data_IF_344452577544
#
_entry.id   IF_344452577544
#
_cell.length_a   1.000
_cell.length_b   1.000
_cell.length_c   1.000
_cell.angle_alpha   90.00
_cell.angle_beta   90.00
_cell.angle_gamma   90.00
#
_symmetry.space_group_name_H-M   'P 1'
#
loop_
_entity.id
_entity.type
_entity.pdbx_description
1 polymer ?
#
# COMPACT_ATOMS: atom_id res chain seq x y z
N UNK A 1 52.56 23.00 43.40
CA UNK A 1 51.02 23.50 42.62
C UNK A 1 51.04 22.74 41.53
N UNK A 2 50.75 21.38 42.15
CA UNK A 2 50.35 20.65 41.31
C UNK A 2 49.07 20.13 40.15
N UNK A 3 49.45 20.57 38.88
CA UNK A 3 48.70 20.56 38.26
C UNK A 3 48.52 19.23 37.11
N UNK A 4 47.69 18.39 37.39
CA UNK A 4 47.01 17.28 37.12
C UNK A 4 46.19 17.38 36.01
N UNK A 5 46.54 17.44 34.76
CA UNK A 5 45.78 17.20 33.54
C UNK A 5 44.86 16.07 33.33
N UNK A 6 43.93 15.88 33.76
CA UNK A 6 42.58 14.44 33.77
C UNK A 6 43.34 13.96 32.14
N UNK A 7 44.31 13.20 32.15
CA UNK A 7 44.30 12.35 31.08
C UNK A 7 42.85 11.37 31.09
N UNK A 8 41.63 11.92 30.69
CA UNK A 8 40.47 11.22 30.47
C UNK A 8 40.87 9.65 29.73
N UNK A 9 40.69 8.68 30.35
CA UNK A 9 41.08 7.10 30.05
C UNK A 9 40.37 6.68 28.46
N UNK A 10 41.75 7.27 27.68
CA UNK A 10 41.12 6.75 26.20
C UNK A 10 41.67 5.60 25.69
N UNK A 11 42.15 4.61 26.92
CA UNK A 11 42.49 3.25 26.35
C UNK A 11 41.28 2.67 25.52
N UNK A 12 40.89 3.68 24.45
CA UNK A 12 40.38 2.75 23.65
C UNK A 12 41.79 1.99 22.99
N UNK A 13 41.48 0.59 23.63
CA UNK A 13 42.64 0.06 23.19
C UNK A 13 42.35 -0.40 21.42
N UNK A 14 43.20 -0.27 20.51
CA UNK A 14 43.65 -0.57 19.15
C UNK A 14 43.51 -2.10 19.11
N UNK A 15 43.67 -2.93 20.04
CA UNK A 15 43.23 -4.44 20.02
C UNK A 15 41.85 -4.89 19.81
N UNK A 16 40.65 -3.78 20.38
CA UNK A 16 39.58 -4.19 20.29
C UNK A 16 38.93 -3.24 18.76
N UNK A 17 39.57 -2.88 18.10
CA UNK A 17 39.27 -2.43 16.77
C UNK A 17 38.83 -3.33 15.68
N UNK A 18 39.74 -4.59 15.55
CA UNK A 18 39.27 -5.59 14.46
C UNK A 18 37.62 -6.20 15.06
N UNK A 19 37.50 -6.71 15.96
CA UNK A 19 36.36 -7.32 16.52
C UNK A 19 35.28 -6.02 16.93
N UNK A 20 35.50 -4.80 16.82
CA UNK A 20 34.12 -3.96 16.50
C UNK A 20 34.11 -3.93 14.92
N UNK A 21 35.08 -4.20 14.13
CA UNK A 21 35.07 -4.02 12.42
C UNK A 21 34.33 -5.54 12.02
N UNK A 22 35.03 -6.72 12.60
CA UNK A 22 34.53 -7.96 12.46
C UNK A 22 33.12 -8.32 12.66
N UNK A 23 32.41 -7.34 14.02
CA UNK A 23 30.45 -7.46 14.26
C UNK A 23 29.78 -6.42 13.61
N UNK A 24 30.55 -5.35 13.11
CA UNK A 24 29.87 -4.70 12.11
C UNK A 24 29.95 -5.10 10.33
N UNK A 25 30.49 -5.76 10.37
CA UNK A 25 30.45 -6.65 9.16
C UNK A 25 29.49 -7.83 9.06
N UNK A 26 29.31 -8.10 10.15
CA UNK A 26 28.24 -9.14 10.09
C UNK A 26 27.11 -8.83 10.26
N UNK A 27 26.85 -7.33 10.89
CA UNK A 27 25.59 -7.23 10.65
C UNK A 27 25.25 -6.55 9.71
N UNK A 28 26.45 -6.36 8.82
CA UNK A 28 26.13 -5.85 7.40
C UNK A 28 25.94 -6.79 6.26
N UNK A 29 25.98 -8.12 6.38
CA UNK A 29 25.90 -9.24 6.15
C UNK A 29 23.75 -9.53 6.41
N UNK A 30 23.92 -9.91 7.53
CA UNK A 30 22.69 -9.76 8.28
C UNK A 30 21.27 -9.04 7.21
N UNK A 31 22.05 -7.63 7.30
CA UNK A 31 21.03 -6.92 7.00
C UNK A 31 20.88 -7.03 5.36
N UNK A 32 21.59 -7.11 4.70
CA UNK A 32 21.86 -7.78 2.99
C UNK A 32 20.74 -8.98 2.68
N UNK A 33 20.83 -9.90 3.89
CA UNK A 33 20.05 -10.90 3.76
C UNK A 33 18.40 -10.38 4.17
N UNK A 34 18.42 -9.88 5.06
CA UNK A 34 17.00 -9.32 5.70
C UNK A 34 16.47 -8.33 4.03
N UNK A 35 17.43 -7.84 3.56
CA UNK A 35 16.98 -6.89 2.61
C UNK A 35 16.58 -8.10 1.39
N UNK A 36 16.91 -8.86 0.75
CA UNK A 36 16.70 -10.30 0.23
C UNK A 36 15.71 -10.76 0.67
N UNK A 37 15.66 -11.27 1.85
CA UNK A 37 13.77 -11.58 2.09
C UNK A 37 12.66 -10.76 2.35
N UNK A 38 13.29 -9.61 2.54
CA UNK A 38 12.51 -8.45 2.34
C UNK A 38 11.48 -8.65 0.54
N UNK A 39 12.74 -8.46 -0.27
CA UNK A 39 12.77 -8.36 -1.81
C UNK A 39 11.33 -9.34 -2.21
N UNK A 40 11.53 -10.66 -1.33
CA UNK A 40 11.33 -12.04 -1.72
C UNK A 40 9.52 -12.08 -0.93
N UNK A 41 9.54 -11.52 0.06
CA UNK A 41 7.82 -11.20 0.59
C UNK A 41 7.67 -10.51 -0.38
N UNK A 42 7.48 -9.52 -0.95
CA UNK A 42 6.81 -8.43 -1.63
C UNK A 42 6.85 -8.89 -2.84
N UNK A 43 7.80 -9.92 -3.72
CA UNK A 43 7.55 -10.29 -4.96
C UNK A 43 6.17 -11.40 -4.59
N UNK A 44 6.19 -12.16 -3.86
CA UNK A 44 5.46 -13.57 -3.13
C UNK A 44 3.78 -13.00 -2.95
N UNK A 45 3.43 -11.46 -2.85
CA UNK A 45 2.14 -10.84 -2.72
C UNK A 45 1.67 -10.96 -3.93
N UNK A 46 1.49 -11.56 -4.71
CA UNK A 46 0.73 -12.20 -5.48
C UNK A 46 0.51 -11.17 -6.84
N UNK A 47 0.94 -9.88 -6.67
CA UNK A 47 0.89 -8.66 -7.69
C UNK A 47 0.51 -9.10 -9.13
N UNK A 48 1.38 -10.03 -9.70
CA UNK A 48 0.75 -10.35 -11.02
C UNK A 48 -0.81 -10.89 -11.23
N UNK A 49 -1.30 -11.56 -9.83
CA UNK A 49 -2.62 -12.10 -10.23
C UNK A 49 -3.25 -10.98 -9.79
N UNK A 50 -3.15 -9.89 -8.65
CA UNK A 50 -3.57 -8.77 -8.48
C UNK A 50 -3.75 -8.42 -9.51
N UNK A 51 -2.84 -8.24 -10.18
CA UNK A 51 -3.20 -7.06 -12.00
C UNK A 51 -4.47 -7.84 -12.98
N UNK A 52 -4.26 -9.34 -13.08
CA UNK A 52 -5.11 -10.29 -13.46
C UNK A 52 -6.84 -10.05 -13.75
N UNK A 53 -6.83 -9.97 -12.38
CA UNK A 53 -8.01 -9.86 -11.54
C UNK A 53 -8.44 -8.55 -11.79
N UNK A 54 -7.66 -7.47 -11.12
CA UNK A 54 -8.00 -6.05 -11.80
C UNK A 54 -8.74 -5.59 -13.15
N UNK A 55 -7.86 -6.41 -14.29
CA UNK A 55 -8.34 -6.12 -15.52
C UNK A 55 -9.84 -6.91 -16.05
N UNK A 56 -9.64 -8.25 -15.14
CA UNK A 56 -11.35 -9.02 -15.41
C UNK A 56 -12.43 -8.08 -14.52
N UNK A 57 -11.57 -7.31 -13.13
CA UNK A 57 -12.91 -6.67 -12.92
C UNK A 57 -13.32 -5.47 -13.09
N UNK A 58 -12.34 -4.67 -14.11
CA UNK A 58 -12.82 -3.62 -15.30
C UNK A 58 -13.58 -3.98 -15.82
N UNK A 59 -13.51 -5.27 -17.04
CA UNK A 59 -13.95 -5.10 -18.00
C UNK A 59 -15.66 -6.06 -17.51
N UNK A 60 -15.71 -6.70 -16.82
CA UNK A 60 -16.78 -6.91 -15.56
C UNK A 60 -17.75 -5.96 -15.67
N UNK A 61 -16.89 -4.30 -14.78
CA UNK A 61 -17.59 -3.47 -14.57
C UNK A 61 -18.13 -2.61 -15.87
N UNK A 62 -17.26 -2.30 -16.93
CA UNK A 62 -18.01 -2.34 -18.07
C UNK A 62 -19.38 -2.31 -18.82
N UNK A 63 -19.15 -4.18 -18.68
CA UNK A 63 -20.34 -5.02 -18.89
C UNK A 63 -21.64 -4.73 -18.14
N UNK A 64 -21.70 -4.31 -16.73
CA UNK A 64 -22.40 -3.96 -15.85
C UNK A 64 -23.30 -2.79 -15.93
N UNK A 65 -22.07 -1.59 -16.40
CA UNK A 65 -22.66 -0.36 -16.71
C UNK A 65 -23.32 -0.35 -18.61
N UNK A 66 -22.69 -0.97 -19.02
CA UNK A 66 -23.89 -0.91 -20.36
C UNK A 66 -24.98 -1.74 -20.25
N UNK A 67 -24.87 -2.55 -19.81
CA UNK A 67 -26.49 -3.83 -19.21
C UNK A 67 -27.18 -2.60 -18.39
N UNK A 68 -26.68 -1.59 -17.58
CA UNK A 68 -27.35 -0.94 -16.72
C UNK A 68 -28.06 0.29 -17.95
N UNK A 69 -27.19 0.68 -18.84
CA UNK A 69 -27.90 1.84 -19.47
C UNK A 69 -28.80 1.28 -20.67
N UNK A 70 -28.60 0.47 -21.20
CA UNK A 70 -29.82 -0.41 -21.33
C UNK A 70 -30.93 -0.62 -20.92
N UNK A 71 -30.66 -1.02 -19.84
CA UNK A 71 -32.04 -1.27 -18.74
C UNK A 71 -32.81 0.35 -18.47
N UNK A 72 -32.07 0.88 -18.13
CA UNK A 72 -32.52 2.66 -17.94
C UNK A 72 -33.11 2.91 -19.48
N UNK A 73 -32.33 2.99 -20.68
CA UNK A 73 -33.29 3.17 -21.86
C UNK A 73 -34.85 2.49 -21.85
N UNK A 74 -34.69 0.90 -21.73
CA UNK A 74 -35.84 0.32 -21.77
C UNK A 74 -36.84 0.70 -20.73
N UNK A 75 -36.58 0.89 -19.52
CA UNK A 75 -37.75 1.40 -18.27
C UNK A 75 -38.10 2.67 -18.73
N UNK A 76 -37.31 3.61 -19.15
CA UNK A 76 -37.41 4.78 -19.77
C UNK A 76 -39.02 4.86 -21.05
N UNK A 77 -38.23 3.98 -22.16
CA UNK A 77 -39.03 3.45 -22.93
C UNK A 77 -40.91 3.59 -22.87
N UNK A 78 -40.57 2.11 -21.96
CA UNK A 78 -41.82 1.42 -21.17
C UNK A 78 -42.56 3.16 -20.37
N UNK A 79 -42.00 3.57 -19.49
CA UNK A 79 -42.01 4.69 -18.39
C UNK A 79 -43.14 5.36 -19.30
N UNK A 80 -42.84 5.88 -20.30
CA UNK A 80 -43.06 6.94 -21.73
C UNK A 80 -44.50 6.19 -22.55
N UNK A 81 -44.47 4.67 -22.71
CA UNK A 81 -45.27 4.41 -23.54
C UNK A 81 -46.62 3.64 -22.48
N UNK A 82 -46.35 3.45 -21.39
CA UNK A 82 -47.46 3.65 -20.13
C UNK A 82 -47.72 5.05 -19.55
N UNK A 83 -47.38 5.89 -20.00
CA UNK A 83 -47.94 7.50 -19.22
C UNK A 83 -47.41 7.51 -18.05
N UNK A 84 -46.33 7.04 -17.34
CA UNK A 84 -45.92 6.58 -15.80
C UNK A 84 -45.35 8.29 -15.25
N UNK A 85 -45.82 8.62 -14.75
CA UNK A 85 -45.44 9.90 -14.62
C UNK A 85 -43.59 10.10 -13.32
N UNK A 86 -43.49 11.44 -13.92
CA UNK A 86 -41.71 11.27 -13.75
C UNK A 86 -41.70 11.16 -12.25
N UNK A 87 -42.43 11.36 -11.26
CA UNK A 87 -42.20 11.45 -9.88
C UNK A 87 -42.38 10.45 -9.20
N UNK A 88 -42.78 9.21 -10.20
CA UNK A 88 -42.74 7.76 -9.54
C UNK A 88 -42.64 6.86 -10.62
N UNK A 89 -41.88 7.15 -11.25
CA UNK A 89 -41.31 6.10 -12.14
C UNK A 89 -40.05 5.20 -11.34
N UNK A 90 -40.88 4.13 -11.58
CA UNK A 90 -39.87 2.79 -10.43
C UNK A 90 -40.44 1.65 -11.00
N UNK A 91 -39.84 0.65 -11.19
CA UNK A 91 -39.40 -0.16 -12.05
C UNK A 91 -40.91 -1.31 -11.45
N UNK A 92 -41.63 -1.03 -10.25
CA UNK A 92 -42.96 -1.29 -9.67
C UNK A 92 -43.88 -1.06 -10.80
N UNK A 93 -44.17 0.68 -10.35
CA UNK A 93 -45.04 1.36 -10.71
C UNK A 93 -45.23 1.34 -12.12
N UNK A 94 -43.85 1.02 -13.08
CA UNK A 94 -44.17 0.47 -14.48
C UNK A 94 -44.21 -0.70 -14.79
N UNK A 95 -44.36 -2.01 -13.72
CA UNK A 95 -44.59 -3.25 -14.02
C UNK A 95 -45.94 -3.28 -13.81
N UNK A 96 -46.79 -2.64 -12.96
CA UNK A 96 -48.06 -2.66 -12.56
C UNK A 96 -48.62 -1.95 -13.45
N UNK A 97 -48.52 -0.88 -13.99
CA UNK A 97 -49.12 0.08 -15.36
C UNK A 97 -49.00 -1.08 -16.71
N UNK A 98 -48.11 -2.10 -16.81
CA UNK A 98 -48.07 -2.80 -17.75
C UNK A 98 -49.16 -3.34 -17.57
N UNK A 99 -49.60 -4.47 -16.46
CA UNK A 99 -50.34 -5.26 -15.95
C UNK A 99 -49.82 -6.95 -16.59
N UNK A 100 -48.46 -7.11 -17.39
CA UNK A 100 -47.88 -8.14 -17.57
C UNK A 100 -47.96 -9.17 -16.83
N UNK A 101 -48.83 -10.30 -16.78
CA UNK A 101 -48.53 -11.62 -16.13
C UNK A 101 -46.86 -11.59 -15.76
N UNK A 102 -46.13 -11.50 -16.13
CA UNK A 102 -44.80 -11.90 -16.05
C UNK A 102 -44.08 -10.72 -14.82
N UNK A 103 -45.15 -9.68 -14.53
CA UNK A 103 -44.54 -8.89 -13.59
C UNK A 103 -43.72 -8.79 -12.40
N UNK A 104 -44.51 -10.04 -11.53
CA UNK A 104 -44.32 -10.60 -10.41
C UNK A 104 -42.96 -11.02 -10.50
N UNK A 105 -42.39 -12.10 -11.37
CA UNK A 105 -41.19 -12.51 -12.05
C UNK A 105 -39.77 -11.92 -11.97
N UNK A 106 -40.22 -10.42 -12.87
CA UNK A 106 -39.78 -9.69 -13.31
C UNK A 106 -39.03 -8.74 -12.15
N UNK A 107 -39.96 -8.17 -11.48
CA UNK A 107 -39.70 -7.97 -9.95
C UNK A 107 -38.69 -8.90 -9.18
N UNK A 108 -39.30 -9.89 -9.07
CA UNK A 108 -38.31 -10.85 -8.15
C UNK A 108 -36.66 -11.13 -8.52
N UNK A 109 -36.66 -10.84 -9.77
CA UNK A 109 -35.66 -10.63 -10.52
C UNK A 109 -34.75 -9.51 -10.25
N UNK A 110 -35.46 -8.49 -10.38
CA UNK A 110 -34.91 -6.66 -9.81
C UNK A 110 -34.48 -6.86 -8.62
N UNK A 111 -35.34 -7.57 -7.64
CA UNK A 111 -35.07 -7.49 -6.42
C UNK A 111 -33.74 -8.39 -6.01
N UNK A 112 -33.74 -9.95 -6.63
CA UNK A 112 -32.49 -10.59 -6.39
C UNK A 112 -31.12 -9.88 -7.05
N UNK A 113 -31.32 -8.86 -8.20
CA UNK A 113 -29.77 -8.15 -8.24
C UNK A 113 -29.55 -6.78 -7.67
N UNK A 114 -30.98 -6.33 -7.00
CA UNK A 114 -30.32 -5.35 -6.19
C UNK A 114 -29.17 -5.82 -4.58
N UNK A 115 -30.35 -7.11 -4.28
CA UNK A 115 -29.39 -7.99 -3.44
C UNK A 115 -27.98 -8.15 -3.83
N UNK A 116 -27.61 -8.87 -4.89
CA UNK A 116 -26.64 -8.98 -5.52
C UNK A 116 -25.32 -8.37 -5.67
N UNK A 117 -26.27 -7.07 -5.98
CA UNK A 117 -25.44 -5.87 -6.24
C UNK A 117 -24.66 -4.84 -4.59
N UNK A 118 -25.67 -4.87 -3.67
CA UNK A 118 -25.70 -4.80 -2.39
C UNK A 118 -24.33 -5.97 -1.81
N UNK A 119 -24.30 -6.54 -1.87
CA UNK A 119 -23.32 -8.24 -1.79
C UNK A 119 -22.13 -7.48 -2.12
N UNK A 120 -21.80 -7.71 -3.71
CA UNK A 120 -20.62 -6.77 -3.78
C UNK A 120 -20.02 -5.92 -3.88
N UNK A 121 -20.78 -4.95 -3.79
CA UNK A 121 -20.70 -3.32 -2.56
C UNK A 121 -19.93 -3.63 -1.26
N UNK A 122 -20.03 -4.23 -0.37
CA UNK A 122 -19.78 -5.13 0.40
C UNK A 122 -18.33 -5.69 0.15
N UNK A 123 -18.65 -6.72 0.00
CA UNK A 123 -17.10 -7.51 -0.70
C UNK A 123 -16.14 -6.33 -1.28
N UNK A 124 -16.27 -4.86 -2.03
CA UNK A 124 -15.25 -4.06 -2.93
C UNK A 124 -14.96 -3.27 -1.47
N UNK A 125 -15.89 -3.02 -1.11
CA UNK A 125 -15.56 -2.24 0.54
C UNK A 125 -14.42 -3.03 1.18
N UNK A 126 -14.59 -3.96 1.98
CA UNK A 126 -13.52 -4.58 2.21
C UNK A 126 -12.52 -5.01 1.77
N UNK A 127 -12.26 -5.43 0.52
CA UNK A 127 -11.34 -5.58 -0.71
C UNK A 127 -10.52 -4.12 -0.15
N UNK A 128 -11.16 -2.86 0.14
CA UNK A 128 -10.25 -1.55 0.19
C UNK A 128 -9.97 -1.33 1.16
N UNK A 129 -10.26 -1.85 2.56
CA UNK A 129 -9.93 -1.65 3.55
C UNK A 129 -8.91 -2.88 3.92
N UNK A 130 -8.90 -3.51 2.98
CA UNK A 130 -7.00 -4.41 3.18
C UNK A 130 -6.43 -3.82 2.29
N UNK A 131 -6.46 -3.84 1.07
CA UNK A 131 -5.29 -3.04 0.77
C UNK A 131 -4.84 -1.84 1.06
N UNK A 132 -5.73 -1.11 1.96
CA UNK A 132 -5.50 -0.11 2.47
C UNK A 132 -4.45 -0.17 3.39
N UNK A 133 -4.62 -0.99 4.38
CA UNK A 133 -4.08 -2.06 5.42
C UNK A 133 -2.48 -2.44 5.21
N UNK A 134 -2.56 -3.31 3.91
CA UNK A 134 -1.28 -3.80 3.85
C UNK A 134 0.02 -2.21 3.14
N UNK A 135 -1.20 -1.13 2.29
CA UNK A 135 0.06 -0.05 2.15
C UNK A 135 0.40 1.30 3.30
N UNK A 136 -0.40 1.12 4.12
CA UNK A 136 0.16 1.30 5.80
C UNK A 136 0.89 1.06 6.06
N UNK A 137 0.74 -0.33 6.54
CA UNK A 137 1.59 -1.41 6.82
C UNK A 137 3.54 -1.11 6.33
N UNK A 138 3.20 -1.12 4.63
CA UNK A 138 4.33 -1.14 4.12
C UNK A 138 4.90 0.69 4.27
N UNK A 139 3.99 1.39 4.24
CA UNK A 139 4.56 2.61 4.41
C UNK A 139 5.10 3.01 5.87
N UNK A 140 4.51 2.51 6.96
CA UNK A 140 5.47 2.15 8.56
C UNK A 140 6.87 2.12 8.37
N UNK A 141 6.62 0.68 7.82
CA UNK A 141 8.14 -0.14 7.88
C UNK A 141 9.00 0.94 7.10
N UNK A 142 8.64 1.40 5.75
CA UNK A 142 9.73 2.78 5.07
C UNK A 142 9.92 3.54 6.59
N UNK A 143 8.90 3.92 6.91
CA UNK A 143 9.35 5.33 8.37
C UNK A 143 9.71 4.94 9.27
N UNK A 144 9.92 3.80 9.76
CA UNK A 144 10.69 3.10 10.34
C UNK A 144 12.14 3.07 10.86
N UNK A 145 12.69 2.98 9.09
CA UNK A 145 13.94 2.57 8.89
C UNK A 145 14.67 4.55 8.43
N UNK A 146 13.86 5.36 8.33
CA UNK A 146 13.95 6.81 8.18
C UNK A 146 14.17 7.28 9.77
N UNK A 147 13.70 6.90 10.61
CA UNK A 147 14.03 7.53 11.86
C UNK A 147 14.60 7.09 12.94
N UNK A 148 15.21 5.80 13.04
CA UNK A 148 16.10 4.87 13.04
C UNK A 148 18.03 5.38 12.61
N UNK A 149 18.04 6.52 11.76
CA UNK A 149 19.17 6.27 11.13
C UNK A 149 19.72 7.56 12.27
N UNK A 150 21.08 7.77 13.20
CA UNK A 150 21.50 8.84 13.39
C UNK A 150 21.97 10.19 12.82
N UNK A 151 21.76 10.93 13.01
CA UNK A 151 21.52 12.43 12.14
C UNK A 151 23.24 12.52 11.63
N UNK A 152 24.09 11.54 11.46
CA UNK A 152 25.33 11.66 10.74
C UNK A 152 25.30 10.17 9.75
N UNK A 153 25.53 10.83 8.57
CA UNK A 153 25.33 9.34 7.23
C UNK A 153 27.35 8.85 7.93
N UNK A 154 26.91 7.88 8.34
CA UNK A 154 28.74 7.31 9.09
C UNK A 154 29.43 6.93 7.39
N UNK A 155 28.87 6.78 6.62
CA UNK A 155 29.23 5.93 5.57
C UNK A 155 28.18 6.64 4.35
N UNK A 156 29.39 7.09 3.25
CA UNK A 156 28.78 8.01 2.13
C UNK A 156 27.53 7.19 1.51
N UNK A 157 27.01 7.65 0.35
CA UNK A 157 26.35 6.57 -0.89
C UNK A 157 26.59 5.71 -1.36
N UNK A 158 28.15 6.14 -1.51
CA UNK A 158 28.77 4.91 -2.24
C UNK A 158 29.36 3.64 -1.17
N UNK A 159 29.17 3.47 0.25
CA UNK A 159 29.75 2.80 1.54
C UNK A 159 31.17 3.20 1.87
N UNK A 160 32.02 4.43 1.39
CA UNK A 160 33.20 5.31 1.78
C UNK A 160 32.70 6.06 2.98
N UNK A 161 33.53 5.84 4.16
CA UNK A 161 32.97 6.23 5.72
C UNK A 161 33.57 8.04 5.45
N UNK A 162 32.32 8.42 6.02
CA UNK A 162 32.15 10.20 5.91
C UNK A 162 34.08 10.30 6.90
N UNK A 163 34.70 11.20 6.28
CA UNK A 163 35.92 11.52 6.99
C UNK A 163 35.27 12.98 7.49
N UNK A 164 35.50 12.63 8.66
CA UNK A 164 34.57 13.74 9.78
C UNK A 164 36.37 14.05 10.07
N UNK A 165 37.16 15.62 9.08
CA UNK A 165 37.86 15.85 9.35
C UNK A 165 37.85 16.52 11.13
N UNK A 166 38.49 15.86 11.93
CA UNK A 166 39.06 16.52 12.78
C UNK A 166 40.88 17.15 12.43
N UNK A 167 40.97 18.03 12.50
CA UNK A 167 42.27 18.54 11.76
C UNK A 167 43.24 18.02 12.93
N UNK A 168 43.97 17.52 12.45
CA UNK A 168 45.05 16.84 13.18
C UNK A 168 45.96 18.30 13.19
N UNK A 169 46.05 18.58 14.69
CA UNK A 169 47.02 19.86 14.76
C UNK A 169 48.91 19.02 14.35
N UNK A 170 49.13 19.38 13.64
CA UNK A 170 50.64 19.12 13.23
C UNK A 170 51.50 19.58 14.42
N UNK A 171 51.77 18.44 15.39
CA UNK A 171 52.84 19.06 16.22
C UNK A 171 54.41 19.30 15.43
N UNK A 172 54.65 19.94 14.75
CA UNK A 172 55.61 20.33 14.18
C UNK A 172 57.18 20.37 15.52
N UNK A 173 57.81 19.40 15.75
CA UNK A 173 58.75 19.52 16.47
C UNK A 173 60.39 19.62 15.60
N UNK A 174 61.23 19.85 16.44
CA UNK A 174 62.55 20.38 16.01
C UNK A 174 63.15 21.17 14.92
N UNK A 175 64.03 22.51 15.38
CA UNK A 175 65.01 22.27 16.02
C UNK A 175 65.23 24.22 16.67
#
# INVERSE_FOLDING_TARGET
>A
MDGQVPTVNASISLAQLPHILARESAHCDLLAQNIVQERDAIKRMALGEFLSINQSRISILESLHQLKDELDLLLDDLANTYQVPLSNRTVTEILHRVQSPQAGVILEQYERLAEKVRAVKQDIAANQVLIHSVQSFLFRALEAHRQSLPDGDLYSELGARQQHHVPAAVIRRQG
#
